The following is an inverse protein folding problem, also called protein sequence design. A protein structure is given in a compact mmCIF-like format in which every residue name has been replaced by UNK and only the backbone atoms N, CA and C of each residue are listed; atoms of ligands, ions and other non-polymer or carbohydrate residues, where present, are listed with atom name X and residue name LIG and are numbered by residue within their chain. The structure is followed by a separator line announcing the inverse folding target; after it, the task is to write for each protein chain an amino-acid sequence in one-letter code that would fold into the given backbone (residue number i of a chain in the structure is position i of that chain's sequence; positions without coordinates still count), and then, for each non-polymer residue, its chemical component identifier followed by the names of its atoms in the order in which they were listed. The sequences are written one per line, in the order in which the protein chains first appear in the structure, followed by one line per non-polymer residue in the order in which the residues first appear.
data_IF_012503858860
#
_entry.id   IF_012503858860
#
_cell.length_a   1.000
_cell.length_b   1.000
_cell.length_c   1.000
_cell.angle_alpha   90.00
_cell.angle_beta   90.00
_cell.angle_gamma   90.00
#
_symmetry.space_group_name_H-M   'P 1'
#
loop_
_entity.id
_entity.type
_entity.pdbx_description
1 polymer ?
#
# COMPACT_ATOMS: atom_id res chain seq x y z
N UNK A 1 19.46 8.86 28.27
CA UNK A 1 18.36 7.72 28.65
C UNK A 1 18.42 6.79 27.55
N UNK A 2 18.87 5.88 27.60
CA UNK A 2 19.04 4.44 26.40
C UNK A 2 17.53 4.41 25.78
N UNK A 3 18.11 3.89 24.68
CA UNK A 3 16.81 4.11 23.20
C UNK A 3 17.21 2.18 24.02
N UNK A 4 16.21 1.45 23.90
CA UNK A 4 16.34 -0.15 24.38
C UNK A 4 16.73 -0.51 22.50
N UNK A 5 17.43 -1.19 22.08
CA UNK A 5 17.69 -1.52 20.72
C UNK A 5 17.49 -2.54 20.72
N UNK A 6 16.53 -3.16 20.43
CA UNK A 6 16.09 -4.98 20.05
C UNK A 6 16.43 -4.93 18.68
N UNK A 7 17.94 -5.69 18.61
CA UNK A 7 18.36 -6.09 16.93
C UNK A 7 17.17 -7.35 16.61
N UNK A 8 16.17 -7.03 15.98
CA UNK A 8 15.35 -8.16 15.03
C UNK A 8 15.84 -8.24 13.53
N UNK A 9 16.09 -9.45 13.69
CA UNK A 9 16.26 -10.20 12.37
C UNK A 9 15.27 -10.29 11.40
N UNK A 10 13.80 -9.50 11.84
CA UNK A 10 12.94 -9.24 11.14
C UNK A 10 12.70 -8.20 11.14
N UNK A 11 13.37 -7.07 11.43
CA UNK A 11 13.15 -5.87 10.64
C UNK A 11 12.93 -5.75 8.96
N UNK A 12 13.25 -6.15 8.45
CA UNK A 12 13.14 -6.49 7.32
C UNK A 12 11.85 -6.99 6.72
N UNK A 13 10.91 -7.78 6.80
CA UNK A 13 9.76 -8.49 7.22
C UNK A 13 9.18 -7.30 7.66
N UNK A 14 9.02 -6.71 8.81
CA UNK A 14 8.38 -5.75 9.84
C UNK A 14 8.00 -4.52 8.71
N UNK A 15 9.13 -3.82 8.31
CA UNK A 15 9.23 -3.08 7.05
C UNK A 15 8.19 -3.25 6.19
N UNK A 16 8.37 -4.22 5.49
CA UNK A 16 7.91 -4.37 4.41
C UNK A 16 6.26 -4.77 4.76
N UNK A 17 5.88 -5.51 5.77
CA UNK A 17 4.02 -5.78 6.30
C UNK A 17 4.08 -4.36 6.11
N UNK A 18 4.13 -3.81 7.23
CA UNK A 18 4.11 -2.01 7.20
C UNK A 18 3.64 -1.57 5.63
N UNK A 19 5.27 -1.21 5.04
CA UNK A 19 5.03 -0.80 3.83
C UNK A 19 4.03 -1.52 2.76
N UNK A 20 3.79 -2.54 2.43
CA UNK A 20 3.17 -3.04 1.39
C UNK A 20 1.42 -2.93 2.34
N UNK A 21 0.68 -2.84 3.52
CA UNK A 21 -0.55 -2.29 3.89
C UNK A 21 -0.37 -1.00 3.40
N UNK A 22 0.33 0.12 3.96
CA UNK A 22 0.46 1.64 3.57
C UNK A 22 0.46 1.83 2.27
N UNK A 23 0.94 1.02 1.54
CA UNK A 23 0.42 1.44 0.15
C UNK A 23 -0.40 0.85 -1.09
N UNK A 24 -0.94 0.08 -0.30
CA UNK A 24 -2.27 -0.17 -0.76
C UNK A 24 -3.75 0.56 -0.12
N UNK A 25 -3.30 0.66 0.63
CA UNK A 25 -4.25 1.09 1.52
C UNK A 25 -4.09 3.16 1.19
N UNK A 26 -2.80 3.71 1.04
CA UNK A 26 -2.71 5.10 0.99
C UNK A 26 -3.45 5.65 -0.60
N UNK A 27 -2.80 4.34 -1.73
CA UNK A 27 -2.98 4.38 -2.85
C UNK A 27 -4.89 4.10 -3.12
N UNK A 28 -5.55 3.13 -2.68
CA UNK A 28 -6.71 3.05 -3.05
C UNK A 28 -7.66 4.07 -2.30
N UNK A 29 -6.96 4.55 -1.30
CA UNK A 29 -8.37 5.75 -0.43
C UNK A 29 -7.92 7.06 -1.64
N UNK A 30 -6.90 7.21 -2.16
CA UNK A 30 -6.49 8.63 -2.45
C UNK A 30 -6.75 8.29 -4.25
N UNK A 31 -6.91 7.11 -4.90
CA UNK A 31 -7.32 6.83 -6.25
C UNK A 31 -8.96 7.34 -6.16
N UNK A 32 -9.98 6.74 -5.37
CA UNK A 32 -11.08 6.62 -5.26
C UNK A 32 -11.61 8.23 -4.59
N UNK A 33 -10.64 8.99 -3.60
CA UNK A 33 -11.47 9.62 -2.82
C UNK A 33 -11.83 9.92 -1.96
N UNK A 34 -12.49 7.83 -1.54
CA UNK A 34 -13.18 7.91 -0.14
C UNK A 34 -12.43 7.49 0.88
N UNK A 35 -13.20 7.75 1.74
CA UNK A 35 -12.72 6.57 3.21
C UNK A 35 -12.55 5.67 3.14
N UNK A 36 -11.65 4.82 3.61
CA UNK A 36 -11.26 3.15 3.86
C UNK A 36 -12.75 2.44 4.04
N UNK A 37 -14.06 2.71 4.81
CA UNK A 37 -14.99 1.91 4.93
C UNK A 37 -15.72 1.88 3.55
N UNK A 38 -15.69 2.83 2.86
CA UNK A 38 -16.41 2.89 1.49
C UNK A 38 -15.71 1.90 0.45
N UNK A 39 -14.34 2.12 0.32
CA UNK A 39 -13.16 1.19 -0.89
C UNK A 39 -13.68 -0.54 -0.08
N UNK A 40 -13.38 -0.45 1.24
CA UNK A 40 -13.63 -1.95 1.63
C UNK A 40 -15.38 -2.53 1.67
N UNK A 41 -15.64 -1.82 1.51
CA UNK A 41 -17.29 -1.86 1.41
C UNK A 41 -17.63 -2.52 0.02
N UNK A 42 -17.56 -1.62 -1.02
CA UNK A 42 -17.97 -1.98 -2.15
C UNK A 42 -17.10 -3.17 -2.59
N UNK A 43 -17.35 -4.21 -3.21
CA UNK A 43 -16.76 -5.37 -3.64
C UNK A 43 -16.14 -5.50 -4.57
N UNK A 44 -15.84 -4.77 -5.84
CA UNK A 44 -15.16 -4.63 -6.66
C UNK A 44 -13.99 -3.47 -6.17
N UNK A 45 -13.90 -2.54 -5.20
CA UNK A 45 -12.87 -1.44 -4.62
C UNK A 45 -12.08 -2.45 -3.93
N UNK A 46 -12.95 -3.59 -2.96
CA UNK A 46 -12.55 -4.27 -2.13
C UNK A 46 -11.30 -5.44 -2.91
N UNK A 47 -12.02 -5.84 -3.71
CA UNK A 47 -11.25 -6.64 -4.98
C UNK A 47 -9.75 -5.99 -5.23
N UNK A 48 -10.13 -4.93 -5.73
CA UNK A 48 -8.52 -4.03 -5.89
C UNK A 48 -7.98 -3.57 -5.04
N UNK A 49 -8.06 -3.70 -3.84
CA UNK A 49 -7.74 -3.37 -2.73
C UNK A 49 -6.55 -4.63 -1.78
N UNK A 50 -6.86 -5.65 -2.10
CA UNK A 50 -6.53 -7.00 -2.09
C UNK A 50 -5.82 -7.30 -3.04
N UNK A 51 -5.93 -7.33 -4.33
CA UNK A 51 -5.11 -7.12 -5.72
C UNK A 51 -3.83 -6.13 -5.42
N UNK A 52 -3.92 -4.70 -4.82
CA UNK A 52 -3.08 -4.22 -4.11
C UNK A 52 -1.79 -4.43 -3.01
N UNK A 53 -2.49 -5.12 -2.24
CA UNK A 53 -2.02 -6.07 -0.77
C UNK A 53 -0.53 -6.83 -1.66
N UNK A 54 -1.42 -7.53 -2.85
CA UNK A 54 -1.06 -9.02 -3.39
C UNK A 54 0.57 -8.54 -4.07
N UNK A 55 0.06 -7.44 -4.67
CA UNK A 55 0.99 -7.16 -5.32
C UNK A 55 2.32 -6.49 -4.69
N UNK A 56 2.03 -5.74 -3.59
CA UNK A 56 2.90 -5.11 -2.84
C UNK A 56 3.65 -6.60 -1.92
N UNK A 57 2.97 -7.61 -1.68
CA UNK A 57 3.15 -8.37 -0.81
C UNK A 57 3.94 -9.64 -1.44
N UNK A 58 4.00 -9.67 -3.22
CA UNK A 58 4.83 -10.32 -3.84
C UNK A 58 5.88 -9.68 -4.22
N UNK A 59 6.12 -8.02 -4.90
CA UNK A 59 7.47 -7.51 -4.44
C UNK A 59 8.27 -7.44 -3.56
N UNK A 60 7.51 -7.72 -2.60
CA UNK A 60 8.48 -7.28 -0.88
C UNK A 60 8.99 -8.82 -0.99
N UNK A 61 8.50 -10.07 -1.56
CA UNK A 61 9.23 -11.51 -1.52
C UNK A 61 10.44 -11.13 -2.10
N UNK A 62 10.23 -11.01 -3.49
CA UNK A 62 11.23 -10.72 -4.44
C UNK A 62 12.65 -9.61 -3.77
N UNK A 63 12.08 -8.62 -3.64
CA UNK A 63 12.93 -8.27 -2.31
C UNK A 63 13.56 -8.89 -1.38
N UNK A 64 13.27 -10.13 -1.06
CA UNK A 64 14.36 -10.62 0.09
C UNK A 64 13.38 -10.82 1.38
N UNK A 65 12.54 -10.58 0.98
CA UNK A 65 11.86 -10.25 2.65
C UNK A 65 10.94 -11.57 2.84
N UNK A 66 10.48 -11.90 3.94
CA UNK A 66 10.05 -13.13 4.65
C UNK A 66 8.72 -12.69 4.78
N UNK A 67 7.72 -12.08 4.01
CA UNK A 67 6.47 -12.28 3.94
C UNK A 67 5.49 -13.29 3.59
N UNK A 68 4.78 -13.54 5.21
CA UNK A 68 3.84 -15.16 4.38
C UNK A 68 3.08 -14.88 3.43
N UNK A 69 2.94 -16.23 2.92
CA UNK A 69 1.93 -15.99 1.75
C UNK A 69 0.25 -15.60 1.92
N UNK A 70 -0.26 -15.72 3.14
CA UNK A 70 -1.25 -15.18 3.28
C UNK A 70 -1.21 -14.01 4.31
N UNK A 71 -0.34 -13.13 4.23
CA UNK A 71 0.17 -11.64 4.47
C UNK A 71 -1.44 -10.80 4.05
N UNK A 72 -1.20 -11.16 2.74
CA UNK A 72 -2.33 -9.91 1.88
C UNK A 72 -3.82 -10.05 2.40
N UNK A 73 -4.41 -11.30 2.93
CA UNK A 73 -5.34 -11.75 3.32
C UNK A 73 -5.48 -11.19 4.64
N UNK A 74 -4.88 -11.38 5.74
CA UNK A 74 -4.45 -11.20 6.71
C UNK A 74 -4.61 -9.19 6.78
N UNK A 75 -3.61 -8.76 6.36
CA UNK A 75 -3.98 -7.56 6.03
C UNK A 75 -5.28 -6.76 5.72
N UNK A 76 -5.68 -7.84 4.89
CA UNK A 76 -7.13 -6.79 4.30
C UNK A 76 -7.90 -7.35 5.18
N UNK A 77 -7.86 -8.18 6.53
CA UNK A 77 -8.59 -8.31 7.73
C UNK A 77 -8.69 -7.09 8.42
N UNK A 78 -6.59 -6.69 8.61
CA UNK A 78 -6.49 -5.78 9.36
C UNK A 78 -7.07 -4.20 8.93
N UNK A 79 -7.12 -4.38 7.59
CA UNK A 79 -8.05 -3.12 6.86
C UNK A 79 -9.68 -3.13 7.52
N UNK A 80 -10.24 -4.49 7.54
CA UNK A 80 -11.50 -4.31 8.10
C UNK A 80 -12.05 -3.55 9.71
N UNK A 81 -10.77 -3.53 10.27
CA UNK A 81 -10.79 -2.73 12.03
C UNK A 81 -10.34 -1.89 11.85
N UNK A 82 -10.02 -0.94 10.81
CA UNK A 82 -10.04 0.30 10.69
C UNK A 82 -11.30 1.27 10.76
N UNK A 83 -11.17 1.97 11.53
CA UNK A 83 -12.53 3.39 11.69
C UNK A 83 -12.76 3.31 10.43
N UNK A 84 -14.14 3.13 10.08
CA UNK A 84 -14.81 3.25 8.30
C UNK A 84 -14.84 4.83 7.80
N UNK A 85 -14.52 6.19 8.68
CA UNK A 85 -14.45 7.16 8.08
C UNK A 85 -12.54 7.25 7.65
N UNK A 86 -11.91 6.43 8.27
CA UNK A 86 -10.15 6.84 8.18
C UNK A 86 -9.69 7.20 6.28
N UNK A 87 -9.10 8.21 5.97
CA UNK A 87 -8.67 8.25 5.26
C UNK A 87 -7.17 8.38 5.63
N UNK A 88 -6.04 7.94 4.42
CA UNK A 88 -4.56 7.81 4.24
C UNK A 88 -4.06 9.36 4.30
N UNK A 89 -3.20 9.48 4.34
CA UNK A 89 -2.74 11.18 4.63
C UNK A 89 -2.65 11.64 2.58
N UNK A 90 -2.24 10.71 1.88
CA UNK A 90 -2.12 10.90 0.53
C UNK A 90 -3.16 11.29 -0.72
N UNK A 91 -4.52 11.03 0.36
CA UNK A 91 -5.89 10.77 -0.27
C UNK A 91 -6.35 12.34 -0.01
N UNK A 92 -5.98 12.71 1.54
CA UNK A 92 -6.07 13.86 2.01
C UNK A 92 -5.27 14.87 1.28
N UNK A 93 -4.12 14.97 1.06
CA UNK A 93 -2.85 15.48 -0.15
C UNK A 93 -3.74 15.78 -1.23
N UNK A 94 -4.52 14.49 -1.68
CA UNK A 94 -5.08 14.69 -3.23
C UNK A 94 -5.68 15.62 -3.52
N UNK A 95 -7.21 15.43 -2.52
CA UNK A 95 -7.82 16.12 -1.97
C UNK A 95 -8.02 17.48 -1.70
N UNK A 96 -6.76 17.91 -1.64
CA UNK A 96 -6.65 19.31 -1.24
C UNK A 96 -5.31 19.30 -2.18
N UNK A 97 -5.13 18.80 -3.41
CA UNK A 97 -4.02 19.74 -3.90
C UNK A 97 -2.80 20.05 -3.71
N UNK A 98 -2.24 18.93 -3.07
CA UNK A 98 -1.01 18.76 -2.11
C UNK A 98 0.02 17.88 -3.15
N UNK A 99 0.67 17.90 -3.11
CA UNK A 99 2.30 17.48 -3.32
C UNK A 99 1.86 16.15 -2.77
N UNK A 100 1.81 14.71 -3.62
CA UNK A 100 1.45 13.19 -3.34
C UNK A 100 3.48 12.87 -2.80
N UNK A 101 3.33 11.71 -1.70
CA UNK A 101 4.11 11.04 -1.78
C UNK A 101 3.99 9.41 -2.61
N UNK A 102 2.90 9.79 -3.95
CA UNK A 102 3.00 8.85 -5.15
C UNK A 102 3.99 8.11 -5.59
N UNK A 103 5.53 8.60 -5.64
CA UNK A 103 6.50 8.28 -6.30
C UNK A 103 7.27 6.97 -5.10
N UNK A 104 6.85 7.01 -3.79
CA UNK A 104 7.82 6.81 -2.46
C UNK A 104 6.43 5.51 -2.13
N UNK A 105 5.32 5.61 -2.92
CA UNK A 105 4.45 4.73 -2.43
C UNK A 105 3.54 3.41 -3.85
N UNK A 106 3.16 3.62 -4.12
CA UNK A 106 2.63 3.08 -5.07
C UNK A 106 3.50 3.19 -6.71
N UNK A 107 4.15 4.31 -6.58
CA UNK A 107 5.41 4.37 -7.72
C UNK A 107 6.99 3.45 -7.35
N UNK A 108 6.87 3.52 -5.92
CA UNK A 108 8.03 2.65 -4.93
C UNK A 108 7.91 1.13 -5.78
N UNK A 109 6.40 0.74 -5.76
CA UNK A 109 5.87 -1.09 -5.89
C UNK A 109 6.39 -0.96 -7.47
N UNK A 110 6.04 -0.37 -8.46
CA UNK A 110 6.53 -0.34 -10.03
C UNK A 110 7.54 -0.29 -10.13
N UNK A 111 8.37 0.46 -9.46
CA UNK A 111 9.87 0.99 -10.06
C UNK A 111 10.46 -0.55 -9.33
N UNK A 112 10.46 -1.54 -8.22
CA UNK A 112 10.52 -2.56 -8.06
C UNK A 112 9.92 -3.94 -8.24
N UNK A 113 9.12 -3.58 -8.75
CA UNK A 113 8.43 -4.61 -9.60
C UNK A 113 9.26 -5.03 -11.28
N UNK A 114 9.32 -3.78 -11.60
CA UNK A 114 10.34 -3.71 -12.85
C UNK A 114 11.71 -4.15 -13.07
N UNK A 115 12.25 -4.20 -11.73
CA UNK A 115 13.60 -4.70 -11.63
C UNK A 115 13.69 -6.20 -11.53
N UNK A 116 12.21 -6.95 -10.76
CA UNK A 116 12.33 -8.13 -10.73
C UNK A 116 11.05 -8.91 -12.18
N UNK A 117 11.03 -8.06 -13.07
CA UNK A 117 10.21 -8.88 -14.04
C UNK A 117 8.81 -9.12 -13.35
N UNK A 118 8.20 -8.60 -12.62
CA UNK A 118 7.21 -8.70 -12.04
C UNK A 118 5.70 -7.80 -12.89
N UNK A 119 4.81 -8.51 -12.56
CA UNK A 119 3.32 -7.99 -12.99
C UNK A 119 2.69 -7.15 -11.60
N UNK A 120 2.31 -5.78 -11.48
CA UNK A 120 1.84 -5.28 -10.83
C UNK A 120 1.08 -3.86 -11.52
N UNK A 121 -0.14 -4.50 -11.94
CA UNK A 121 -1.31 -3.95 -12.81
C UNK A 121 -1.65 -2.73 -12.00
N UNK A 122 -2.11 -3.80 -10.75
CA UNK A 122 -3.04 -2.31 -10.03
C UNK A 122 -2.37 -0.98 -8.96
N UNK A 123 -1.14 -1.43 -8.93
CA UNK A 123 -0.57 -0.27 -8.84
C UNK A 123 0.18 0.72 -9.84
N UNK A 124 0.47 0.13 -10.67
CA UNK A 124 0.12 0.66 -12.32
C UNK A 124 -0.71 1.14 -12.57
N UNK A 125 -1.84 0.93 -12.59
CA UNK A 125 -3.60 1.99 -12.59
C UNK A 125 -3.27 3.05 -11.37
N UNK A 126 -2.84 3.04 -10.13
CA UNK A 126 -2.89 3.62 -9.02
C UNK A 126 -1.81 4.66 -9.39
N UNK A 127 -0.81 4.22 -9.51
CA UNK A 127 0.40 5.17 -9.96
C UNK A 127 -0.19 6.25 -10.99
N UNK A 128 -0.42 5.83 -12.29
CA UNK A 128 -1.12 6.13 -13.52
C UNK A 128 -2.28 7.50 -13.53
N UNK A 129 -3.05 6.80 -12.80
CA UNK A 129 -4.53 7.94 -12.22
C UNK A 129 -3.97 8.69 -11.33
N UNK A 130 -2.96 8.87 -10.44
CA UNK A 130 -2.49 10.06 -9.39
C UNK A 130 -1.66 10.59 -9.94
N UNK A 131 -0.65 9.91 -10.97
CA UNK A 131 0.90 11.09 -11.50
C UNK A 131 0.36 12.66 -11.77
N UNK A 132 -0.84 12.79 -12.17
CA UNK A 132 -1.39 14.47 -13.05
C UNK A 132 -1.34 15.28 -11.46
N UNK A 133 -1.70 14.51 -10.65
CA UNK A 133 -1.91 15.61 -9.25
C UNK A 133 -0.69 15.16 -7.97
N UNK A 134 0.60 14.50 -8.60
CA UNK A 134 1.86 14.51 -8.17
C UNK A 134 3.02 15.82 -8.06
N UNK A 135 2.71 16.80 -8.62
CA UNK A 135 2.84 17.98 -9.18
C UNK A 135 3.27 18.62 -7.82
#
# INVERSE_FOLDING_TARGET
AGVETVFSEDIRRATWEKFAFLTAFSGMTALTRKPIGEVRGHPATREMLLDALREAALVARAEGARLDEGFAEKALEAVDTLPAAMYASMAQDVMRGRRLELPWLSGAVVRRAQKHGLSVPTHRAIYAGLVLHAG
#
